data_IF_640007737336
#
_entry.id   IF_640007737336
#
_cell.length_a   1.000
_cell.length_b   1.000
_cell.length_c   1.000
_cell.angle_alpha   90.00
_cell.angle_beta   90.00
_cell.angle_gamma   90.00
#
_symmetry.space_group_name_H-M   'P 1'
#
loop_
_entity.id
_entity.type
_entity.pdbx_description
1 polymer ?
#
# COMPACT_ATOMS: atom_id res chain seq x y z
N UNK A 1 -41.22 -28.32 20.48
CA UNK A 1 -40.35 -28.91 19.92
C UNK A 1 -39.81 -27.55 18.98
N UNK A 2 -39.03 -27.10 19.20
CA UNK A 2 -38.42 -26.18 18.30
C UNK A 2 -37.13 -26.50 17.72
N UNK A 3 -37.53 -27.01 16.72
CA UNK A 3 -36.10 -27.93 16.05
C UNK A 3 -35.30 -27.00 15.99
N UNK A 4 -34.17 -26.02 16.51
CA UNK A 4 -33.74 -25.27 15.53
C UNK A 4 -32.58 -25.45 15.47
N UNK A 5 -32.74 -25.31 13.80
CA UNK A 5 -31.59 -25.62 12.56
C UNK A 5 -30.26 -24.74 13.38
N UNK A 6 -29.47 -25.47 13.34
CA UNK A 6 -28.38 -24.85 13.93
C UNK A 6 -27.20 -24.59 11.81
N UNK A 7 -27.56 -23.72 11.66
CA UNK A 7 -26.57 -23.59 10.73
C UNK A 7 -24.96 -23.14 10.60
N UNK A 8 -23.94 -24.08 10.41
CA UNK A 8 -22.66 -24.06 10.52
C UNK A 8 -22.52 -23.62 8.91
N UNK A 9 -21.67 -22.58 8.75
CA UNK A 9 -20.97 -22.06 7.59
C UNK A 9 -20.37 -23.53 7.28
N UNK A 10 -20.28 -24.29 6.07
CA UNK A 10 -19.29 -25.87 5.88
C UNK A 10 -18.43 -25.09 4.63
N UNK A 11 -18.31 -23.61 4.49
CA UNK A 11 -17.26 -23.04 3.62
C UNK A 11 -16.80 -21.92 3.82
N UNK A 12 -15.33 -21.78 4.63
CA UNK A 12 -14.71 -20.44 4.08
C UNK A 12 -14.31 -19.94 3.11
N UNK A 13 -15.00 -18.73 2.48
CA UNK A 13 -14.40 -17.88 1.33
C UNK A 13 -12.86 -17.90 1.01
N UNK A 14 -12.03 -18.39 -0.16
CA UNK A 14 -10.95 -18.06 -0.46
C UNK A 14 -10.78 -16.75 -1.20
N UNK A 15 -11.64 -16.60 -1.84
CA UNK A 15 -11.58 -14.93 -2.16
C UNK A 15 -10.91 -14.14 -1.34
N UNK A 16 -11.93 -13.91 0.24
CA UNK A 16 -11.68 -13.26 1.37
C UNK A 16 -10.20 -13.33 1.84
N UNK A 17 -9.56 -14.29 1.72
CA UNK A 17 -8.02 -15.13 2.03
C UNK A 17 -7.18 -14.01 1.15
N UNK A 18 -7.19 -14.71 -0.06
CA UNK A 18 -6.26 -14.55 -1.23
C UNK A 18 -6.19 -13.52 -2.17
N UNK A 19 -8.02 -12.77 -2.35
CA UNK A 19 -7.85 -12.10 -3.52
C UNK A 19 -8.98 -10.69 -3.10
N UNK A 20 -8.98 -9.95 -1.87
CA UNK A 20 -9.56 -8.85 -1.32
C UNK A 20 -8.20 -8.03 -0.23
N UNK A 21 -7.41 -8.34 -1.12
CA UNK A 21 -5.84 -7.20 -0.53
C UNK A 21 -6.46 -5.90 -0.64
N UNK A 22 -5.79 -5.02 -0.21
CA UNK A 22 -5.46 -3.51 -0.88
C UNK A 22 -4.25 -2.95 -1.05
N UNK A 23 -4.16 -2.32 -2.07
CA UNK A 23 -2.73 -1.70 -2.07
C UNK A 23 -2.72 -0.48 -1.06
N UNK A 24 -0.97 -0.05 -1.08
CA UNK A 24 -0.75 1.24 -0.39
C UNK A 24 -1.06 0.60 1.30
N UNK A 25 -1.89 1.84 1.57
CA UNK A 25 -2.55 2.04 3.10
C UNK A 25 -3.77 1.34 3.26
N UNK A 26 -4.15 0.96 2.36
CA UNK A 26 -5.97 0.88 1.72
C UNK A 26 -6.87 1.37 1.73
N UNK A 27 -6.51 2.47 1.89
CA UNK A 27 -6.76 3.38 1.13
C UNK A 27 -6.76 4.38 -0.09
N UNK A 28 -5.00 4.71 0.38
CA UNK A 28 -4.70 5.16 -1.05
C UNK A 28 -2.76 4.72 -1.45
N UNK A 29 -2.64 4.63 -2.08
CA UNK A 29 -1.73 4.29 -2.67
C UNK A 29 -0.41 5.49 -3.17
N UNK A 30 1.62 4.86 -2.99
CA UNK A 30 1.85 5.90 -3.80
C UNK A 30 2.54 5.41 -4.63
N UNK A 31 3.03 5.72 -5.99
CA UNK A 31 3.67 5.03 -7.04
C UNK A 31 4.47 6.40 -7.12
N UNK A 32 6.13 5.71 -6.71
CA UNK A 32 7.30 6.54 -7.38
C UNK A 32 7.81 6.71 -8.52
N UNK A 33 6.65 7.24 -9.13
CA UNK A 33 6.63 7.82 -10.45
C UNK A 33 5.71 9.07 -10.44
N UNK A 34 6.15 10.16 -11.33
CA UNK A 34 6.02 11.46 -11.73
C UNK A 34 5.61 11.41 -13.31
N UNK A 35 3.91 11.64 -13.04
CA UNK A 35 3.66 11.44 -14.57
C UNK A 35 3.79 12.59 -15.31
N UNK A 36 3.79 14.02 -14.42
CA UNK A 36 4.09 15.14 -15.22
C UNK A 36 5.45 15.09 -15.98
N UNK A 37 6.33 14.73 -15.34
CA UNK A 37 7.75 14.02 -15.73
C UNK A 37 7.98 13.23 -16.96
N UNK A 38 7.15 12.42 -16.90
CA UNK A 38 7.01 10.80 -17.67
C UNK A 38 7.99 9.83 -17.45
N UNK A 39 9.11 10.27 -16.81
CA UNK A 39 10.13 9.36 -16.41
C UNK A 39 10.50 8.90 -14.95
N UNK A 40 10.74 7.59 -14.85
CA UNK A 40 11.02 7.02 -13.78
C UNK A 40 11.32 8.38 -12.75
N UNK A 41 12.24 8.06 -11.52
CA UNK A 41 12.51 8.78 -10.20
C UNK A 41 13.99 8.87 -10.48
N UNK A 42 14.65 9.35 -10.40
CA UNK A 42 16.32 9.26 -10.81
C UNK A 42 17.16 9.59 -9.41
N UNK A 43 16.27 10.38 -8.29
CA UNK A 43 16.60 10.56 -7.39
C UNK A 43 16.71 9.14 -6.43
N UNK A 44 17.30 9.26 -5.06
CA UNK A 44 17.44 7.97 -3.98
C UNK A 44 16.61 8.09 -2.90
N UNK A 45 15.17 9.37 -3.14
CA UNK A 45 14.61 9.32 -2.45
C UNK A 45 12.91 8.38 -3.00
N UNK A 46 12.48 8.05 -1.42
CA UNK A 46 11.60 6.69 -1.50
C UNK A 46 10.58 7.55 -0.76
N UNK A 47 8.97 7.35 -0.66
CA UNK A 47 8.65 7.64 0.10
C UNK A 47 7.63 6.29 1.48
N UNK A 48 7.44 6.28 2.37
CA UNK A 48 6.90 5.33 3.43
C UNK A 48 5.49 5.26 2.49
N UNK A 49 4.77 4.30 3.52
CA UNK A 49 2.98 3.75 2.71
C UNK A 49 1.89 5.10 3.30
N UNK A 50 2.30 6.06 3.96
CA UNK A 50 1.73 7.21 4.10
C UNK A 50 0.96 7.03 5.55
N UNK A 51 0.52 7.54 6.40
CA UNK A 51 -0.64 7.32 7.17
C UNK A 51 -1.99 8.32 7.25
N UNK A 52 -2.96 7.59 7.38
CA UNK A 52 -4.08 8.69 7.24
C UNK A 52 -4.37 9.29 8.48
N UNK A 53 -4.53 10.61 8.37
CA UNK A 53 -4.90 11.65 9.39
C UNK A 53 -6.05 12.03 9.08
N UNK A 54 -7.08 12.63 8.22
CA UNK A 54 -8.66 12.66 7.69
C UNK A 54 -8.80 11.57 6.54
N UNK A 55 -9.60 10.82 7.21
CA UNK A 55 -10.41 9.32 6.40
C UNK A 55 -11.16 9.98 5.30
N UNK A 56 -12.41 11.17 5.90
CA UNK A 56 -13.22 11.46 5.03
C UNK A 56 -12.42 12.01 3.83
N UNK A 57 -11.18 13.03 4.23
CA UNK A 57 -10.63 13.84 3.01
C UNK A 57 -9.75 12.46 2.36
N UNK A 58 -9.25 11.35 2.70
CA UNK A 58 -8.51 10.53 1.50
C UNK A 58 -9.27 9.37 0.98
N UNK A 59 -10.55 9.16 1.88
CA UNK A 59 -11.78 8.55 1.40
C UNK A 59 -12.46 9.68 -0.35
N UNK A 60 -12.32 11.13 -0.60
CA UNK A 60 -12.91 11.93 -1.40
C UNK A 60 -11.77 11.65 -2.55
N UNK A 61 -10.73 11.20 -2.43
CA UNK A 61 -9.81 11.29 -3.24
C UNK A 61 -9.92 10.36 -4.51
N UNK A 62 -10.16 11.01 -5.52
CA UNK A 62 -10.68 10.39 -7.04
C UNK A 62 -9.75 10.46 -8.05
N UNK A 63 -8.95 11.70 -7.99
CA UNK A 63 -8.02 11.65 -9.57
C UNK A 63 -6.52 11.85 -8.69
N UNK A 64 -5.51 11.13 -9.31
CA UNK A 64 -4.51 10.92 -8.61
C UNK A 64 -3.47 12.98 -8.34
N UNK A 65 -3.22 12.70 -7.34
CA UNK A 65 -2.30 13.74 -6.72
C UNK A 65 -0.65 13.51 -6.78
N UNK A 66 0.05 14.69 -7.73
CA UNK A 66 1.44 14.34 -7.29
C UNK A 66 2.20 15.51 -6.28
N UNK A 67 2.85 14.88 -5.83
CA UNK A 67 3.92 15.10 -4.90
C UNK A 67 5.42 15.70 -6.30
N UNK A 68 5.81 16.56 -6.21
CA UNK A 68 6.68 16.74 -7.48
C UNK A 68 7.98 17.88 -6.91
N UNK A 69 9.38 17.71 -7.35
CA UNK A 69 10.20 18.56 -6.52
C UNK A 69 10.69 19.25 -7.86
N UNK A 70 11.48 20.16 -7.64
CA UNK A 70 12.43 21.14 -7.80
C UNK A 70 13.36 21.73 -7.22
N UNK A 71 14.42 21.90 -8.11
CA UNK A 71 15.71 22.58 -7.16
C UNK A 71 15.40 24.23 -7.86
N UNK A 72 15.65 25.22 -7.00
CA UNK A 72 14.99 26.11 -6.58
C UNK A 72 16.71 27.17 -6.16
N UNK A 73 17.84 27.29 -7.22
CA UNK A 73 19.07 28.02 -6.57
C UNK A 73 20.00 27.59 -5.94
N UNK A 74 19.70 26.20 -5.79
CA UNK A 74 20.14 25.08 -4.92
C UNK A 74 19.51 24.89 -3.36
N UNK A 75 18.52 24.95 -3.18
CA UNK A 75 17.30 24.67 -2.30
C UNK A 75 16.13 23.74 -3.37
N UNK A 76 16.13 22.33 -2.75
CA UNK A 76 14.99 21.53 -3.14
C UNK A 76 13.60 22.32 -2.58
N UNK A 77 12.90 22.06 -3.58
CA UNK A 77 11.46 22.71 -2.87
C UNK A 77 10.45 21.33 -3.76
N UNK A 78 8.96 21.15 -2.69
CA UNK A 78 7.98 20.30 -3.59
C UNK A 78 6.79 21.25 -3.45
N UNK A 79 6.31 20.60 -4.53
CA UNK A 79 4.75 21.03 -4.35
C UNK A 79 3.91 19.71 -4.77
N UNK A 80 2.58 19.76 -4.17
CA UNK A 80 1.39 18.96 -4.27
C UNK A 80 -0.31 19.39 -4.72
N UNK A 81 0.51 20.62 -5.81
CA UNK A 81 -0.75 21.81 -6.00
C UNK A 81 -0.52 22.14 -7.71
N UNK A 82 0.41 21.25 -8.71
CA UNK A 82 0.72 21.53 -9.46
C UNK A 82 1.72 22.39 -9.96
N UNK A 83 2.32 22.83 -8.98
CA UNK A 83 3.62 23.84 -8.96
C UNK A 83 3.10 25.27 -8.77
N UNK A 84 1.76 25.38 -8.35
CA UNK A 84 1.03 27.02 -7.52
C UNK A 84 1.79 27.51 -6.63
N UNK A 85 2.51 26.24 -5.58
CA UNK A 85 2.88 26.83 -4.22
C UNK A 85 4.01 25.85 -4.16
N UNK A 86 5.19 26.09 -3.72
CA UNK A 86 6.31 25.39 -3.49
C UNK A 86 7.03 25.41 -1.87
N UNK A 87 7.40 24.19 -1.56
CA UNK A 87 7.95 24.46 -0.48
C UNK A 87 9.12 23.92 0.04
N UNK A 88 10.05 24.40 0.84
CA UNK A 88 11.37 23.82 1.09
C UNK A 88 11.64 22.28 1.39
N UNK A 89 11.88 21.07 0.68
CA UNK A 89 11.76 19.80 0.94
C UNK A 89 13.03 19.79 2.01
N UNK A 90 12.67 19.08 2.98
CA UNK A 90 13.38 18.58 4.20
C UNK A 90 13.12 17.04 4.06
N UNK A 91 14.49 15.61 4.40
CA UNK A 91 14.26 14.87 4.26
C UNK A 91 13.59 14.30 5.71
N UNK A 92 13.05 13.36 5.86
CA UNK A 92 12.16 12.79 7.13
C UNK A 92 10.64 13.66 7.49
N UNK A 93 10.93 15.21 7.03
CA UNK A 93 9.84 15.93 7.59
C UNK A 93 8.40 15.39 6.91
N UNK A 94 7.09 14.78 7.26
CA UNK A 94 5.96 14.63 7.26
C UNK A 94 5.17 15.69 6.02
N UNK A 95 4.84 15.49 4.69
CA UNK A 95 4.17 16.14 3.70
C UNK A 95 2.42 15.83 3.87
N UNK A 96 1.99 17.00 4.40
CA UNK A 96 0.42 16.41 4.47
C UNK A 96 -0.73 16.66 3.24
N UNK A 97 -0.67 15.52 2.70
CA UNK A 97 -1.61 15.67 1.32
C UNK A 97 -2.46 14.90 1.25
N UNK A 98 -3.64 14.82 0.96
CA UNK A 98 -4.70 14.02 0.49
C UNK A 98 -5.51 13.39 1.71
N UNK A 99 -5.17 14.13 3.02
CA UNK A 99 -5.69 13.65 4.10
C UNK A 99 -4.48 12.65 4.74
N UNK A 100 -3.84 12.32 4.19
CA UNK A 100 -2.61 12.12 5.38
C UNK A 100 -1.33 12.71 5.14
N UNK A 101 -0.02 11.92 5.65
CA UNK A 101 0.89 12.48 6.11
C UNK A 101 2.14 11.51 5.49
N UNK A 102 2.84 11.61 4.55
CA UNK A 102 3.89 11.03 4.00
C UNK A 102 5.17 11.50 4.24
N UNK A 103 5.95 10.15 4.76
CA UNK A 103 7.45 10.88 4.63
C UNK A 103 8.51 10.31 3.47
N UNK A 104 8.93 11.40 3.27
CA UNK A 104 9.80 10.76 2.07
C UNK A 104 10.98 11.04 2.65
N UNK A 105 12.18 10.03 2.57
CA UNK A 105 13.49 9.80 2.76
C UNK A 105 14.44 9.45 1.54
N UNK A 106 15.57 10.00 1.89
CA UNK A 106 16.11 10.03 0.73
C UNK A 106 16.52 11.76 0.24
N UNK A 107 17.46 11.58 -0.78
CA UNK A 107 17.70 13.24 -1.75
C UNK A 107 16.85 12.87 -2.89
N UNK A 108 15.66 13.29 -3.06
CA UNK A 108 15.02 13.27 -4.54
C UNK A 108 15.86 14.26 -5.47
N UNK A 109 15.66 14.34 -6.85
CA UNK A 109 16.16 15.58 -7.33
C UNK A 109 14.88 16.23 -8.56
N UNK A 110 15.54 17.21 -8.80
CA UNK A 110 14.38 17.89 -9.83
C UNK A 110 13.84 17.04 -10.48
N UNK A 111 12.86 17.34 -10.94
CA UNK A 111 11.95 16.37 -11.92
C UNK A 111 11.56 15.23 -11.20
N UNK A 112 12.03 14.32 -10.16
CA UNK A 112 11.23 13.43 -9.22
C UNK A 112 9.83 13.57 -8.75
N UNK A 113 9.22 12.91 -8.72
CA UNK A 113 7.73 12.90 -7.83
C UNK A 113 7.41 11.57 -7.64
N UNK A 114 6.19 11.51 -6.66
CA UNK A 114 5.09 10.49 -6.60
C UNK A 114 4.09 10.92 -6.57
N UNK A 115 3.05 10.12 -6.93
CA UNK A 115 1.86 10.11 -7.16
C UNK A 115 0.93 9.34 -6.02
N UNK A 116 -0.28 10.05 -5.89
CA UNK A 116 -1.04 9.68 -5.06
C UNK A 116 -2.05 9.30 -5.48
N UNK A 117 -2.69 8.25 -5.80
CA UNK A 117 -3.85 7.12 -6.34
C UNK A 117 -4.94 6.74 -5.10
N UNK A 118 -5.80 6.22 -5.68
CA UNK A 118 -7.17 5.89 -4.51
C UNK A 118 -6.57 4.42 -4.97
N UNK A 119 -6.15 3.49 -3.51
CA UNK A 119 -6.11 2.28 -3.04
C UNK A 119 -6.92 1.10 -4.42
N UNK A 120 -6.56 0.33 -5.16
CA UNK A 120 -6.66 -0.74 -5.23
C UNK A 120 -7.13 -1.63 -4.43
N UNK A 121 -7.56 -2.94 -5.58
CA UNK A 121 -7.92 -4.45 -4.78
C UNK A 121 -6.58 -5.32 -5.68
N UNK A 122 -6.04 -6.09 -4.50
CA UNK A 122 -4.79 -6.78 -5.09
C UNK A 122 -4.72 -8.62 -4.79
N UNK A 123 -4.39 -9.39 -5.30
CA UNK A 123 -4.09 -10.29 -4.78
C UNK A 123 -2.96 -10.72 -4.09
N UNK A 124 -3.00 -11.50 -3.08
CA UNK A 124 -1.64 -11.75 -2.44
C UNK A 124 -0.65 -12.22 -3.62
N UNK A 125 -1.09 -12.99 -4.56
CA UNK A 125 0.13 -13.29 -5.90
C UNK A 125 0.62 -12.04 -6.28
N UNK A 126 -0.13 -11.23 -6.74
CA UNK A 126 -0.11 -10.16 -7.42
C UNK A 126 1.04 -9.03 -6.59
N UNK A 127 1.01 -9.18 -5.18
CA UNK A 127 1.45 -8.64 -4.02
C UNK A 127 2.89 -9.19 -4.28
N UNK A 128 3.10 -10.58 -4.46
CA UNK A 128 4.16 -11.04 -4.40
C UNK A 128 5.32 -10.79 -5.83
N UNK A 129 4.35 -10.90 -7.05
CA UNK A 129 4.80 -11.09 -8.43
C UNK A 129 5.49 -8.76 -8.36
N UNK A 130 4.42 -7.82 -7.70
CA UNK A 130 4.72 -6.74 -7.62
C UNK A 130 6.17 -6.93 -7.22
N UNK A 131 6.32 -7.20 -5.69
CA UNK A 131 8.12 -7.41 -4.50
C UNK A 131 8.95 -8.08 -5.83
N UNK A 132 8.80 -9.36 -6.59
CA UNK A 132 9.92 -9.29 -7.29
C UNK A 132 10.72 -8.41 -8.61
N UNK A 133 8.95 -8.25 -9.02
CA UNK A 133 9.27 -7.04 -10.07
C UNK A 133 10.11 -5.92 -9.45
N UNK A 134 9.86 -5.32 -8.45
CA UNK A 134 10.70 -4.29 -7.57
C UNK A 134 12.07 -4.76 -7.29
N UNK A 135 12.70 -5.57 -7.19
CA UNK A 135 13.76 -6.04 -7.10
C UNK A 135 14.76 -6.49 -8.64
N UNK A 136 13.66 -7.14 -9.68
CA UNK A 136 14.19 -6.99 -11.14
C UNK A 136 14.38 -5.94 -11.73
N UNK A 137 13.37 -5.26 -11.80
CA UNK A 137 12.82 -3.86 -12.87
C UNK A 137 13.97 -2.76 -12.32
N UNK A 138 14.57 -2.75 -10.86
CA UNK A 138 15.61 -1.84 -10.42
C UNK A 138 16.83 -2.18 -10.30
N UNK A 139 16.98 -3.19 -10.74
CA UNK A 139 18.41 -3.31 -11.15
C UNK A 139 19.05 -3.13 -12.59
N UNK A 140 19.60 -1.97 -12.66
CA UNK A 140 19.54 -1.69 -14.37
C UNK A 140 21.19 -2.39 -14.99
N UNK A 141 21.17 -2.21 -16.25
CA UNK A 141 21.68 -3.62 -16.90
C UNK A 141 23.66 -3.02 -16.34
N UNK A 142 23.41 -1.87 -16.07
CA UNK A 142 25.31 -1.69 -15.82
C UNK A 142 25.57 -1.53 -14.72
N UNK A 143 24.37 -2.18 -13.48
CA UNK A 143 25.10 -2.55 -12.37
C UNK A 143 24.70 -1.77 -11.23
N UNK A 144 24.14 -0.32 -11.86
CA UNK A 144 23.17 0.87 -11.26
C UNK A 144 21.71 0.16 -10.79
N UNK A 145 21.39 0.89 -9.36
CA UNK A 145 20.30 0.92 -8.96
C UNK A 145 19.34 2.45 -8.32
N UNK A 146 18.09 2.16 -8.96
CA UNK A 146 17.33 3.27 -9.15
C UNK A 146 17.23 3.39 -7.29
N UNK A 147 17.93 3.12 -6.40
CA UNK A 147 17.76 2.72 -5.23
C UNK A 147 16.45 3.62 -4.38
N UNK A 148 16.01 4.75 -4.42
CA UNK A 148 14.95 5.42 -4.32
C UNK A 148 13.28 4.43 -4.63
N UNK A 149 13.57 3.50 -6.16
CA UNK A 149 12.50 3.56 -6.67
C UNK A 149 12.39 1.97 -6.08
N UNK A 150 13.62 1.09 -5.95
CA UNK A 150 13.83 -0.56 -5.43
C UNK A 150 13.15 0.27 -3.82
N UNK A 151 13.63 0.60 -2.82
CA UNK A 151 13.50 0.98 -1.36
C UNK A 151 12.07 1.32 -1.17
N UNK A 152 11.46 1.88 -2.31
CA UNK A 152 9.65 2.40 -2.31
C UNK A 152 9.31 0.77 -2.56
N UNK A 153 9.36 0.19 -3.37
CA UNK A 153 9.09 -0.74 -3.95
C UNK A 153 9.03 -1.98 -2.85
N UNK A 154 9.88 -1.96 -2.62
CA UNK A 154 10.39 -3.48 -1.43
C UNK A 154 9.24 -2.82 -0.41
N UNK A 155 9.43 -1.32 0.49
CA UNK A 155 8.90 -1.13 1.63
C UNK A 155 7.08 -1.11 0.87
N UNK A 156 6.52 -1.04 0.22
CA UNK A 156 5.01 -0.86 -0.46
C UNK A 156 4.90 -2.65 -0.40
N UNK A 157 5.92 -3.19 -0.96
CA UNK A 157 4.85 -4.67 -0.92
C UNK A 157 5.44 -5.78 0.01
N UNK A 158 6.67 -5.41 0.79
CA UNK A 158 6.57 -5.75 2.13
C UNK A 158 5.25 -5.63 3.30
N UNK A 159 4.47 -4.31 3.10
CA UNK A 159 2.66 -4.19 4.02
C UNK A 159 2.40 -4.74 3.13
N UNK A 160 2.29 -5.00 1.82
CA UNK A 160 0.97 -5.73 0.66
C UNK A 160 0.99 -7.06 1.06
N UNK A 161 2.19 -7.73 1.38
CA UNK A 161 2.44 -8.97 1.97
C UNK A 161 2.08 -9.30 3.74
N UNK A 162 2.35 -8.34 4.38
CA UNK A 162 2.36 -8.35 5.63
C UNK A 162 0.23 -8.56 6.29
N UNK A 163 -0.18 -7.11 5.50
CA UNK A 163 -1.49 -7.36 5.32
C UNK A 163 -2.23 -8.84 4.80
N UNK A 164 -1.59 -9.38 3.45
CA UNK A 164 -2.34 -10.84 3.14
C UNK A 164 -1.73 -11.84 4.07
N UNK A 165 -0.81 -11.87 5.16
CA UNK A 165 -0.61 -13.24 5.99
C UNK A 165 -1.58 -12.76 7.00
N UNK A 166 -2.26 -11.27 7.06
CA UNK A 166 -2.99 -10.82 8.37
C UNK A 166 -4.33 -11.43 8.21
N UNK A 167 -4.33 -11.15 6.96
CA UNK A 167 -6.31 -11.80 6.58
C UNK A 167 -6.21 -13.29 6.25
N UNK A 168 -4.81 -13.78 5.65
CA UNK A 168 -4.88 -15.65 6.05
C UNK A 168 -4.99 -15.87 7.61
N UNK A 169 -4.49 -15.29 8.42
CA UNK A 169 -4.19 -15.89 10.06
C UNK A 169 -6.03 -15.71 9.93
N UNK A 170 -6.56 -14.69 9.89
CA UNK A 170 -7.87 -14.26 10.45
C UNK A 170 -8.64 -15.32 10.30
N UNK A 171 -8.32 -15.54 8.54
CA UNK A 171 -9.94 -16.53 7.85
C UNK A 171 -9.00 -18.11 8.30
N UNK A 172 -8.05 -18.37 8.77
CA UNK A 172 -7.24 -19.48 9.48
C UNK A 172 -8.18 -19.64 10.85
N UNK A 173 -7.92 -18.83 11.80
CA UNK A 173 -8.80 -18.44 13.01
C UNK A 173 -10.33 -19.10 12.90
N UNK A 174 -10.64 -18.20 12.05
CA UNK A 174 -12.44 -18.47 11.69
C UNK A 174 -12.27 -20.03 11.56
N UNK A 175 -12.13 -20.33 10.19
CA UNK A 175 -11.62 -21.53 10.38
C UNK A 175 -11.55 -22.78 11.23
N UNK A 176 -10.60 -22.77 12.13
CA UNK A 176 -10.83 -23.52 13.60
C UNK A 176 -11.68 -23.12 14.45
N UNK A 177 -12.63 -21.97 14.43
CA UNK A 177 -13.29 -21.70 15.45
C UNK A 177 -15.18 -22.40 14.73
N UNK A 178 -15.02 -22.47 13.61
CA UNK A 178 -15.79 -23.21 12.58
C UNK A 178 -16.03 -24.73 12.86
N UNK A 179 -14.79 -25.27 13.13
CA UNK A 179 -14.58 -26.47 13.47
C UNK A 179 -14.75 -26.99 14.61
N UNK A 180 -14.45 -26.34 15.53
CA UNK A 180 -14.93 -26.44 17.06
C UNK A 180 -16.24 -25.79 17.70
N UNK A 181 -16.81 -25.28 16.64
CA UNK A 181 -18.55 -25.53 16.92
C UNK A 181 -18.65 -26.98 16.35
N UNK A 182 -18.47 -27.37 15.43
CA UNK A 182 -19.25 -28.52 14.77
C UNK A 182 -18.59 -29.29 15.52
N UNK A 183 -17.47 -29.52 16.42
CA UNK A 183 -17.60 -30.70 17.33
C UNK A 183 -18.30 -30.86 18.20
N UNK A 184 -18.43 -29.41 18.85
CA UNK A 184 -19.39 -29.27 19.90
C UNK A 184 -20.73 -29.74 19.93
N UNK A 185 -21.29 -29.19 18.44
CA UNK A 185 -22.35 -29.51 17.85
C UNK A 185 -22.27 -31.27 18.12
N UNK A 186 -21.54 -32.12 17.45
CA UNK A 186 -21.58 -33.24 17.30
C UNK A 186 -21.48 -33.91 18.42
N UNK A 187 -20.87 -33.48 20.15
CA UNK A 187 -21.20 -34.45 20.81
C UNK A 187 -22.10 -33.64 21.24
N UNK A 188 -23.06 -32.55 21.47
CA UNK A 188 -24.05 -32.53 21.96
C UNK A 188 -25.35 -33.84 21.36
N UNK A 189 -25.22 -33.93 20.06
CA UNK A 189 -26.11 -34.93 19.35
C UNK A 189 -25.81 -36.20 19.83
N UNK A 190 -24.96 -36.69 20.48
CA UNK A 190 -24.37 -38.07 20.86
C UNK A 190 -25.07 -38.35 22.04
N UNK A 191 -25.61 -37.39 22.87
CA UNK A 191 -26.21 -37.97 24.24
C UNK A 191 -27.38 -37.71 23.89
#
# INVERSE_FOLDING_TARGET
PNSGEFHIANSLNGVLAFFSGKTGNGVLEIDPYSHAAGTPNQGKAHADIGVIKDPAVAAAVTTPIEITFQDNAGVLEYTIDGGTTWSPYKEGAAISVAGMDVVIKGQPVAGDGFTIKPSTTISTFEALDRAIAAVRDNANPDGSTAYGTLAHGITQSLTELDTAMNRISTVTGLAGDLLNQAERMGNTLLV
#
